data_IF_731920636639
#
_entry.id   IF_731920636639
#
_cell.length_a   1.000
_cell.length_b   1.000
_cell.length_c   1.000
_cell.angle_alpha   90.00
_cell.angle_beta   90.00
_cell.angle_gamma   90.00
#
_symmetry.space_group_name_H-M   'P 1'
#
loop_
_entity.id
_entity.type
_entity.pdbx_description
1 polymer ?
#
# COMPACT_ATOMS: atom_id res chain seq x y z
N UNK A 1 44.81 -7.93 66.86
CA UNK A 1 43.49 -7.79 66.15
C UNK A 1 44.04 -9.07 64.82
N UNK A 2 42.94 -9.83 64.69
CA UNK A 2 42.56 -10.44 63.89
C UNK A 2 41.29 -10.96 63.16
N UNK A 3 41.18 -10.80 61.84
CA UNK A 3 39.82 -10.09 61.27
C UNK A 3 39.83 -11.14 60.41
N UNK A 4 38.59 -12.21 60.83
CA UNK A 4 38.17 -13.24 59.50
C UNK A 4 36.34 -13.00 59.56
N UNK A 5 37.03 -12.02 58.18
CA UNK A 5 35.94 -11.68 57.42
C UNK A 5 35.22 -12.64 56.35
N UNK A 6 33.90 -13.25 56.86
CA UNK A 6 33.21 -14.24 55.69
C UNK A 6 33.30 -14.41 54.80
N UNK A 7 33.64 -15.40 53.78
CA UNK A 7 33.23 -15.67 52.67
C UNK A 7 31.90 -15.34 51.78
N UNK A 8 31.64 -13.84 51.57
CA UNK A 8 30.67 -13.59 50.37
C UNK A 8 30.33 -14.39 49.40
N UNK A 9 29.50 -15.58 49.25
CA UNK A 9 29.26 -16.48 48.20
C UNK A 9 28.73 -15.63 47.02
N UNK A 10 29.29 -15.08 45.89
CA UNK A 10 29.09 -14.67 44.64
C UNK A 10 27.83 -15.14 43.88
N UNK A 11 26.34 -14.74 44.31
CA UNK A 11 25.41 -14.92 43.64
C UNK A 11 25.61 -14.31 42.56
N UNK A 12 25.64 -15.28 40.93
CA UNK A 12 25.13 -14.62 39.71
C UNK A 12 23.91 -14.65 39.39
N UNK A 13 23.33 -13.18 39.40
CA UNK A 13 22.35 -14.04 38.51
C UNK A 13 22.24 -14.75 37.21
N UNK A 14 21.74 -15.45 37.11
CA UNK A 14 21.61 -16.36 35.44
C UNK A 14 21.19 -15.36 34.36
N UNK A 15 22.01 -14.41 34.03
CA UNK A 15 21.56 -13.67 32.72
C UNK A 15 20.34 -14.25 31.98
N UNK A 16 19.35 -14.05 32.46
CA UNK A 16 17.59 -14.69 31.53
C UNK A 16 18.38 -13.72 30.06
N UNK A 17 18.59 -14.44 29.32
CA UNK A 17 19.66 -14.34 28.14
C UNK A 17 17.54 -14.21 27.84
N UNK A 18 16.92 -13.10 27.42
CA UNK A 18 16.21 -12.57 26.07
C UNK A 18 16.68 -13.04 25.58
N UNK A 19 15.97 -14.15 25.13
CA UNK A 19 15.75 -14.31 23.90
C UNK A 19 13.94 -13.22 23.77
N UNK A 20 15.04 -12.39 23.52
CA UNK A 20 13.96 -11.17 22.51
C UNK A 20 13.50 -12.12 21.22
N UNK A 21 12.68 -13.01 21.48
CA UNK A 21 12.00 -13.25 19.96
C UNK A 21 11.87 -11.99 19.38
N UNK A 22 12.24 -11.68 18.64
CA UNK A 22 12.53 -10.69 17.33
C UNK A 22 11.04 -11.44 16.50
N UNK A 23 10.04 -10.95 16.99
CA UNK A 23 8.85 -10.63 16.34
C UNK A 23 9.06 -9.92 14.90
N UNK A 24 9.39 -10.99 14.00
CA UNK A 24 9.43 -10.50 12.89
C UNK A 24 8.35 -9.93 12.21
N UNK A 25 7.17 -9.24 12.91
CA UNK A 25 5.43 -8.66 12.42
C UNK A 25 5.93 -8.07 10.97
N UNK A 26 4.96 -8.07 10.41
CA UNK A 26 4.93 -7.47 8.78
C UNK A 26 5.13 -5.71 8.83
N UNK A 27 5.87 -5.30 9.31
CA UNK A 27 4.94 -3.96 9.24
C UNK A 27 6.49 -2.54 8.84
N UNK A 28 7.42 -2.92 8.20
CA UNK A 28 8.59 -2.57 7.96
C UNK A 28 8.12 -2.56 6.04
N UNK A 29 7.10 -2.18 5.98
CA UNK A 29 6.64 -2.08 4.40
C UNK A 29 8.17 -0.71 4.10
N UNK A 30 8.60 -0.68 3.44
CA UNK A 30 9.69 0.44 2.93
C UNK A 30 8.47 1.35 2.63
N UNK A 31 8.49 3.14 2.65
CA UNK A 31 8.02 3.93 2.40
C UNK A 31 7.81 4.65 0.60
N UNK A 32 7.79 3.35 -0.22
CA UNK A 32 7.04 3.58 -1.52
C UNK A 32 6.63 4.82 -2.14
N UNK A 33 6.92 5.39 -2.84
CA UNK A 33 6.09 6.46 -3.69
C UNK A 33 4.53 6.44 -3.45
N UNK A 34 3.86 7.45 -3.04
CA UNK A 34 2.52 7.32 -2.53
C UNK A 34 1.74 7.24 -4.09
N UNK A 35 1.51 6.58 -4.63
CA UNK A 35 0.33 6.58 -5.76
C UNK A 35 0.54 5.47 -6.84
N UNK A 36 -0.17 5.57 -8.06
CA UNK A 36 -0.58 4.46 -8.97
C UNK A 36 1.24 4.49 -9.69
N UNK A 37 1.68 3.29 -9.97
CA UNK A 37 3.31 2.57 -10.11
C UNK A 37 3.45 2.97 -11.74
N UNK A 38 2.46 3.08 -12.36
CA UNK A 38 2.28 2.99 -13.99
C UNK A 38 2.34 4.71 -14.10
N UNK A 39 2.41 5.57 -13.66
CA UNK A 39 2.64 7.10 -13.80
C UNK A 39 4.02 7.34 -12.38
N UNK A 40 4.68 6.20 -12.49
CA UNK A 40 6.09 6.94 -12.69
C UNK A 40 6.86 8.18 -13.59
N UNK A 41 7.40 8.83 -13.15
CA UNK A 41 7.81 10.15 -14.06
C UNK A 41 7.36 10.75 -14.94
N UNK A 42 6.31 11.43 -14.57
CA UNK A 42 5.08 11.89 -14.97
C UNK A 42 5.44 13.41 -14.66
N UNK A 43 5.94 14.50 -15.00
CA UNK A 43 6.58 15.52 -14.95
C UNK A 43 5.12 16.54 -13.93
N UNK A 44 3.59 16.27 -14.90
CA UNK A 44 2.47 16.81 -14.71
C UNK A 44 1.89 16.42 -13.49
N UNK A 45 2.30 15.32 -13.20
CA UNK A 45 1.25 14.03 -12.02
C UNK A 45 1.03 15.10 -10.64
N UNK A 46 2.25 15.99 -10.32
CA UNK A 46 1.96 16.67 -9.08
C UNK A 46 0.31 17.72 -9.17
N UNK A 47 0.63 18.17 -10.01
CA UNK A 47 -0.51 18.87 -10.28
C UNK A 47 -1.73 18.48 -10.43
N UNK A 48 -1.67 17.02 -11.10
CA UNK A 48 -3.21 16.36 -11.41
C UNK A 48 -3.55 15.97 -10.20
N UNK A 49 -2.69 15.36 -9.07
CA UNK A 49 -3.09 14.58 -7.66
C UNK A 49 -3.20 15.74 -7.07
N UNK A 50 -2.84 16.98 -6.92
CA UNK A 50 -3.16 18.02 -6.58
C UNK A 50 -4.99 18.50 -6.70
N UNK A 51 -5.29 18.53 -8.04
CA UNK A 51 -6.45 18.52 -8.56
C UNK A 51 -7.15 17.56 -8.37
N UNK A 52 -7.22 16.13 -8.34
CA UNK A 52 -8.16 15.41 -7.73
C UNK A 52 -8.38 15.20 -6.22
N UNK A 53 -7.09 15.39 -5.40
CA UNK A 53 -7.38 15.33 -4.14
C UNK A 53 -8.60 16.49 -4.08
N UNK A 54 -7.87 17.71 -4.51
CA UNK A 54 -9.00 18.93 -4.14
C UNK A 54 -10.74 18.56 -4.62
N UNK A 55 -11.10 17.95 -5.58
CA UNK A 55 -12.56 17.56 -6.17
C UNK A 55 -12.61 16.29 -5.01
N UNK A 56 -12.33 15.18 -4.82
CA UNK A 56 -12.26 14.54 -3.71
C UNK A 56 -12.65 14.77 -2.30
N UNK A 57 -11.89 15.90 -1.72
CA UNK A 57 -12.50 16.77 -0.53
C UNK A 57 -13.72 17.74 -0.68
N UNK A 58 -14.07 17.89 -1.91
CA UNK A 58 -15.27 18.77 -2.18
C UNK A 58 -16.63 17.24 -2.31
N UNK A 59 -16.58 16.57 -2.98
CA UNK A 59 -17.27 15.52 -3.17
C UNK A 59 -17.45 14.80 -1.70
N UNK A 60 -16.07 14.45 -1.16
CA UNK A 60 -16.56 13.93 0.62
C UNK A 60 -17.16 15.00 1.50
N UNK A 61 -17.32 16.49 1.08
CA UNK A 61 -17.72 17.29 1.98
C UNK A 61 -19.58 17.29 1.39
N UNK A 62 -20.07 16.74 0.12
CA UNK A 62 -21.10 16.66 -0.50
C UNK A 62 -21.67 15.55 -0.25
N UNK A 63 -21.18 14.78 0.34
CA UNK A 63 -21.77 13.46 1.10
C UNK A 63 -21.29 11.96 -0.21
N UNK A 64 -20.78 12.55 -1.60
CA UNK A 64 -20.48 11.89 -2.51
C UNK A 64 -19.07 11.28 -2.91
N UNK A 65 -18.47 11.28 -1.50
CA UNK A 65 -17.11 10.66 -1.66
C UNK A 65 -16.78 9.13 -1.79
N UNK A 66 -16.32 8.90 -3.05
CA UNK A 66 -15.72 7.92 -3.84
C UNK A 66 -14.75 7.96 -3.75
N UNK A 67 -14.43 6.34 -4.24
CA UNK A 67 -12.41 6.00 -4.52
C UNK A 67 -12.36 6.56 -5.69
N UNK A 68 -11.08 6.80 -5.69
CA UNK A 68 -10.78 7.46 -6.87
C UNK A 68 -9.24 6.83 -7.76
N UNK A 69 -9.40 5.73 -8.66
CA UNK A 69 -8.38 5.09 -9.02
C UNK A 69 -7.15 5.67 -9.08
N UNK A 70 -7.46 6.55 -9.57
CA UNK A 70 -5.81 7.46 -10.56
C UNK A 70 -5.20 7.87 -9.32
N UNK A 71 -5.50 8.01 -7.81
CA UNK A 71 -4.42 8.53 -6.51
C UNK A 71 -4.43 6.81 -5.76
N UNK A 72 -4.81 5.94 -6.49
CA UNK A 72 -4.68 4.64 -5.38
C UNK A 72 -3.43 4.04 -6.09
N UNK A 73 -2.90 3.72 -5.37
CA UNK A 73 -1.17 2.37 -6.00
C UNK A 73 -2.27 1.34 -6.57
N UNK A 74 -1.44 0.60 -7.68
CA UNK A 74 -1.87 0.22 -8.97
C UNK A 74 -2.09 -1.59 -8.29
N UNK A 75 -1.71 -2.08 -7.10
CA UNK A 75 -1.86 -3.23 -6.37
C UNK A 75 -3.12 -2.61 -5.15
N UNK A 76 -3.72 -1.76 -4.78
CA UNK A 76 -4.91 -1.14 -4.07
C UNK A 76 -5.89 -1.58 -5.15
N UNK A 77 -5.80 -0.72 -6.61
CA UNK A 77 -6.95 -0.73 -7.04
C UNK A 77 -6.81 -2.00 -7.88
N UNK A 78 -6.28 -3.12 -7.54
CA UNK A 78 -6.80 -4.72 -8.31
C UNK A 78 -7.07 -4.85 -7.36
N UNK A 79 -6.99 -4.85 -5.92
CA UNK A 79 -7.78 -5.27 -4.71
C UNK A 79 -9.17 -4.91 -4.92
N UNK A 80 -9.23 -3.21 -5.43
CA UNK A 80 -10.35 -2.98 -5.28
C UNK A 80 -11.71 -3.05 -6.18
N UNK A 81 -10.94 -3.39 -8.08
CA UNK A 81 -11.28 -4.38 -8.48
C UNK A 81 -12.09 -5.97 -8.22
N UNK A 82 -11.22 -6.66 -7.67
CA UNK A 82 -11.97 -7.71 -7.18
C UNK A 82 -13.02 -7.80 -6.27
N UNK A 83 -12.60 -6.73 -4.94
CA UNK A 83 -13.65 -6.96 -4.22
C UNK A 83 -15.06 -5.90 -5.10
N UNK A 84 -14.89 -5.81 -6.29
CA UNK A 84 -15.89 -5.18 -7.67
C UNK A 84 -16.53 -3.53 -6.63
N UNK A 85 -15.30 -3.13 -5.80
CA UNK A 85 -15.91 -1.64 -5.68
C UNK A 85 -14.98 -0.90 -6.63
N UNK A 86 -14.64 -1.21 -7.56
CA UNK A 86 -14.03 -0.59 -8.93
C UNK A 86 -15.86 0.04 -9.32
N UNK A 87 -15.70 1.76 -9.63
CA UNK A 87 -16.52 2.21 -10.57
C UNK A 87 -16.67 1.57 -12.12
N UNK A 88 -17.05 0.19 -12.43
CA UNK A 88 -16.94 -0.35 -13.93
C UNK A 88 -18.46 -0.06 -14.11
N UNK A 89 -18.92 1.48 -14.63
CA UNK A 89 -20.49 1.27 -15.25
C UNK A 89 -20.39 0.26 -16.25
N UNK A 90 -21.47 -0.24 -16.69
CA UNK A 90 -21.64 -1.18 -17.88
C UNK A 90 -21.27 -0.49 -19.39
N UNK A 91 -21.16 0.75 -19.32
CA UNK A 91 -20.62 1.66 -20.62
C UNK A 91 -18.98 1.44 -20.98
N UNK A 92 -18.59 1.70 -19.38
CA UNK A 92 -17.03 1.13 -19.28
C UNK A 92 -16.32 0.10 -19.94
N UNK A 93 -17.45 -1.21 -19.10
CA UNK A 93 -17.36 -2.79 -19.42
C UNK A 93 -17.33 -3.07 -21.02
N UNK A 94 -18.36 -2.19 -22.04
CA UNK A 94 -18.61 -2.23 -22.85
C UNK A 94 -17.28 -1.83 -23.72
N UNK A 95 -17.39 -0.84 -23.39
CA UNK A 95 -15.74 -0.04 -24.51
C UNK A 95 -14.31 -0.93 -24.20
N UNK A 96 -14.51 -1.24 -22.97
CA UNK A 96 -13.22 -2.42 -22.75
C UNK A 96 -13.20 -3.94 -23.49
N UNK A 97 -14.12 -3.78 -23.62
CA UNK A 97 -14.36 -5.76 -24.37
C UNK A 97 -14.49 -5.13 -26.10
N UNK A 98 -14.67 -4.11 -26.88
CA UNK A 98 -14.89 -3.41 -28.26
C UNK A 98 -13.14 -3.34 -28.12
N UNK A 99 -12.51 -2.92 -27.37
CA UNK A 99 -10.61 -2.57 -27.62
C UNK A 99 -10.12 -3.89 -27.61
N UNK A 100 -10.77 -4.55 -26.49
CA UNK A 100 -9.83 -5.85 -26.34
C UNK A 100 -10.18 -6.93 -28.04
N UNK A 101 -11.74 -6.77 -28.53
CA UNK A 101 -11.75 -7.53 -29.47
C UNK A 101 -11.26 -6.51 -30.57
N UNK A 102 -10.76 -5.58 -30.75
CA UNK A 102 -9.70 -4.73 -32.08
C UNK A 102 -8.50 -5.74 -31.82
N UNK A 103 -7.86 -5.60 -30.52
CA UNK A 103 -6.28 -6.12 -30.04
C UNK A 103 -6.50 -7.57 -30.83
N UNK A 104 -7.35 -8.42 -30.04
CA UNK A 104 -7.34 -9.63 -30.56
C UNK A 104 -7.25 -9.63 -32.11
N UNK A 105 -8.06 -8.97 -32.85
CA UNK A 105 -8.21 -9.27 -34.24
C UNK A 105 -7.37 -8.64 -35.16
N UNK A 106 -5.98 -7.88 -34.45
CA UNK A 106 -5.16 -7.62 -34.88
C UNK A 106 -3.74 -8.44 -34.57
N UNK A 107 -3.94 -8.64 -33.36
CA UNK A 107 -2.61 -10.14 -33.12
C UNK A 107 -3.02 -11.31 -33.96
N UNK A 108 -4.28 -11.57 -34.65
CA UNK A 108 -4.75 -12.40 -35.37
C UNK A 108 -4.14 -12.50 -36.56
N UNK A 109 -3.69 -11.24 -36.76
CA UNK A 109 -3.69 -10.66 -38.41
C UNK A 109 -1.90 -10.36 -38.50
N UNK A 110 -1.01 -10.58 -37.93
CA UNK A 110 0.11 -11.11 -37.97
C UNK A 110 0.33 -12.55 -37.83
#
# INVERSE_FOLDING_TARGET
MSAIRGLAARHTPFAFSQRMTASAGFHRSALRAAGKESHLHDEGRADEVGKAKDEQLKKVQEGKGHWEEGLASDSESIVKADRGEAEASEETIKKLQEETAKLGGQKSRT
#
